data_IF_758142242452
#
_entry.id   IF_758142242452
#
_cell.length_a   1.000
_cell.length_b   1.000
_cell.length_c   1.000
_cell.angle_alpha   90.00
_cell.angle_beta   90.00
_cell.angle_gamma   90.00
#
_symmetry.space_group_name_H-M   'P 1'
#
loop_
_entity.id
_entity.type
_entity.pdbx_description
1 polymer ?
#
# COMPACT_ATOMS: atom_id res chain seq x y z
N UNK A 1 -7.99 -16.32 16.38
CA UNK A 1 -6.45 -16.61 16.45
C UNK A 1 -6.28 -17.50 15.57
N UNK A 2 -5.65 -17.07 14.06
CA UNK A 2 -5.28 -17.99 13.17
C UNK A 2 -3.99 -18.38 13.83
N UNK A 3 -3.37 -19.41 13.75
CA UNK A 3 -2.23 -20.07 14.17
C UNK A 3 -0.76 -19.78 12.92
N UNK A 4 -0.09 -19.13 13.61
CA UNK A 4 0.71 -18.44 12.56
C UNK A 4 1.92 -19.36 12.57
N UNK A 5 2.11 -20.27 11.28
CA UNK A 5 3.45 -21.32 11.20
C UNK A 5 4.51 -21.00 11.61
N UNK A 6 5.60 -21.89 11.81
CA UNK A 6 6.85 -21.77 12.26
C UNK A 6 7.67 -22.33 11.64
N UNK A 7 9.10 -21.89 10.87
CA UNK A 7 9.54 -22.40 10.17
C UNK A 7 10.78 -22.17 11.18
N UNK A 8 11.45 -23.54 10.70
CA UNK A 8 12.92 -24.36 11.54
C UNK A 8 14.40 -24.44 10.16
N UNK A 9 14.91 -23.62 10.42
CA UNK A 9 16.50 -23.43 9.41
C UNK A 9 17.36 -24.01 10.30
N UNK A 10 17.81 -25.01 9.77
CA UNK A 10 19.14 -25.26 10.13
C UNK A 10 20.33 -24.33 9.94
N UNK A 11 21.24 -23.86 9.92
CA UNK A 11 22.46 -22.91 10.44
C UNK A 11 23.33 -23.68 10.98
N UNK A 12 24.47 -23.13 10.10
CA UNK A 12 25.96 -23.79 11.02
C UNK A 12 26.14 -23.52 12.30
N UNK A 13 25.66 -22.67 12.94
CA UNK A 13 25.12 -22.15 14.50
C UNK A 13 24.14 -22.97 15.11
N UNK A 14 23.52 -23.87 14.89
CA UNK A 14 22.59 -24.83 14.93
C UNK A 14 21.09 -24.39 14.43
N UNK A 15 19.87 -24.55 15.42
CA UNK A 15 18.30 -24.83 14.56
C UNK A 15 18.25 -23.44 15.28
N UNK A 16 17.25 -22.80 14.09
CA UNK A 16 16.80 -21.21 13.97
C UNK A 16 15.30 -21.64 14.04
N UNK A 17 14.13 -21.14 15.08
CA UNK A 17 12.97 -21.30 14.45
C UNK A 17 12.32 -19.65 14.79
N UNK A 18 11.84 -19.37 13.56
CA UNK A 18 11.12 -18.39 12.86
C UNK A 18 9.48 -18.37 13.09
N UNK A 19 8.90 -17.52 13.07
CA UNK A 19 7.62 -17.65 12.80
C UNK A 19 7.32 -17.36 11.01
N UNK A 20 6.45 -17.63 9.86
CA UNK A 20 6.47 -16.96 8.50
C UNK A 20 6.54 -15.84 8.15
N UNK A 21 6.10 -15.01 9.07
CA UNK A 21 6.05 -13.44 8.43
C UNK A 21 7.89 -12.49 8.73
N UNK A 22 8.35 -13.48 10.05
CA UNK A 22 9.90 -13.08 10.58
C UNK A 22 10.48 -13.65 9.60
N UNK A 23 10.60 -14.53 9.10
CA UNK A 23 11.26 -15.53 8.14
C UNK A 23 11.23 -14.60 6.70
N UNK A 24 10.71 -13.74 6.26
CA UNK A 24 10.05 -14.17 4.93
C UNK A 24 10.19 -12.44 4.80
N UNK A 25 10.40 -11.42 6.72
CA UNK A 25 11.23 -10.15 6.28
C UNK A 25 12.88 -10.44 6.07
N UNK A 26 13.54 -11.36 6.26
CA UNK A 26 14.75 -11.38 6.25
C UNK A 26 14.99 -11.82 4.80
N UNK A 27 14.33 -12.41 4.07
CA UNK A 27 13.78 -11.81 2.84
C UNK A 27 13.55 -10.76 1.85
N UNK A 28 13.35 -9.61 2.67
CA UNK A 28 13.31 -8.15 2.52
C UNK A 28 11.83 -8.59 2.10
N UNK A 29 10.45 -9.20 2.69
CA UNK A 29 9.32 -9.17 2.03
C UNK A 29 8.23 -8.64 3.09
N UNK A 30 7.54 -7.82 3.15
CA UNK A 30 6.33 -7.48 4.06
C UNK A 30 5.00 -7.58 3.43
N UNK A 31 3.91 -7.59 4.10
CA UNK A 31 2.65 -7.79 3.66
C UNK A 31 1.88 -6.80 4.54
N UNK A 32 1.05 -6.51 3.99
CA UNK A 32 -0.40 -5.59 4.35
C UNK A 32 -1.32 -6.47 3.77
N UNK A 33 -2.04 -7.62 4.89
CA UNK A 33 -3.20 -8.25 4.52
C UNK A 33 -4.52 -8.03 4.96
N UNK A 34 -4.59 -6.79 5.90
CA UNK A 34 -5.68 -6.69 6.16
C UNK A 34 -5.95 -5.55 5.87
N UNK A 35 -7.12 -4.53 7.09
CA UNK A 35 -7.58 -2.83 7.09
C UNK A 35 -6.34 -1.97 7.33
N UNK A 36 -5.77 -0.98 6.85
CA UNK A 36 -5.03 0.02 7.14
C UNK A 36 -5.52 1.00 8.16
N UNK A 37 -4.65 0.04 9.14
CA UNK A 37 -4.95 1.32 10.57
C UNK A 37 -3.65 1.71 11.24
N UNK A 38 -3.93 2.27 12.70
CA UNK A 38 -2.18 2.95 13.32
C UNK A 38 -1.60 1.33 13.94
N UNK A 39 -2.16 0.34 14.00
CA UNK A 39 -1.48 -0.44 14.48
C UNK A 39 -0.80 -0.91 13.29
N UNK A 40 -1.35 -1.27 11.89
CA UNK A 40 -0.56 -2.17 10.52
C UNK A 40 0.28 -0.99 10.28
N UNK A 41 -0.26 -0.12 10.39
CA UNK A 41 0.68 1.26 9.74
C UNK A 41 1.90 1.41 10.67
N UNK A 42 2.13 1.32 12.04
CA UNK A 42 3.20 1.37 12.70
C UNK A 42 4.13 0.09 12.00
N UNK A 43 3.82 -0.97 12.34
CA UNK A 43 4.07 -2.28 11.80
C UNK A 43 4.74 -2.24 10.78
N UNK A 44 4.17 -1.47 9.83
CA UNK A 44 4.86 -2.05 8.59
C UNK A 44 5.85 -0.65 8.03
N UNK A 45 5.62 0.62 9.00
CA UNK A 45 6.69 1.87 9.00
C UNK A 45 8.14 1.27 9.39
N UNK A 46 7.73 -0.11 11.11
CA UNK A 46 9.00 -0.17 11.41
C UNK A 46 9.63 -1.16 10.52
N UNK A 47 8.76 -2.29 9.77
CA UNK A 47 9.76 -2.98 9.11
C UNK A 47 10.17 -2.27 7.64
N UNK A 48 9.88 -1.05 7.17
CA UNK A 48 11.01 -0.80 6.06
C UNK A 48 11.91 0.09 6.31
N UNK A 49 11.45 0.80 8.22
CA UNK A 49 12.77 1.28 8.53
C UNK A 49 13.99 0.17 9.12
N UNK A 50 13.48 -0.68 9.52
CA UNK A 50 14.29 -2.21 9.74
C UNK A 50 15.37 -2.72 8.51
N UNK A 51 14.61 -2.81 7.27
CA UNK A 51 15.06 -3.33 5.85
C UNK A 51 16.11 -1.96 5.76
N UNK A 52 15.60 -1.32 5.63
CA UNK A 52 16.62 0.33 5.12
C UNK A 52 17.97 0.03 5.89
N UNK A 53 17.88 -0.08 7.53
CA UNK A 53 19.00 -0.46 8.14
C UNK A 53 19.66 -1.64 7.82
N UNK A 54 18.99 -2.22 7.54
CA UNK A 54 19.96 -3.73 6.85
C UNK A 54 21.08 -3.67 5.99
N UNK A 55 20.05 -3.28 4.94
CA UNK A 55 20.59 -2.47 3.46
C UNK A 55 19.98 -1.71 2.37
N UNK A 56 20.37 -0.32 2.90
CA UNK A 56 19.70 0.66 1.49
C UNK A 56 19.56 0.71 0.32
N UNK A 57 20.46 -0.42 -0.56
CA UNK A 57 20.87 -0.93 -1.90
C UNK A 57 19.99 -1.65 -2.34
N UNK A 58 19.23 -2.18 -1.55
CA UNK A 58 18.30 -3.72 -1.69
C UNK A 58 16.92 -3.47 -1.96
N UNK A 59 15.94 -3.37 -2.52
CA UNK A 59 14.51 -3.68 -2.86
C UNK A 59 14.03 -4.44 -1.78
N UNK A 60 12.85 -3.55 -1.05
CA UNK A 60 11.72 -4.20 -0.02
C UNK A 60 10.65 -4.34 -1.13
N UNK A 61 10.04 -6.10 -1.34
CA UNK A 61 9.14 -6.32 -1.60
C UNK A 61 7.99 -6.21 -0.87
N UNK A 62 6.72 -5.54 -1.18
CA UNK A 62 5.76 -5.07 -0.43
C UNK A 62 4.19 -5.50 -0.77
N UNK A 63 4.07 -6.75 -0.55
CA UNK A 63 2.68 -7.47 -0.67
C UNK A 63 1.72 -7.09 -0.41
N UNK A 64 0.35 -6.24 -0.83
CA UNK A 64 -0.66 -5.78 -0.83
C UNK A 64 -2.01 -6.98 -1.20
N UNK A 65 -2.59 -7.01 0.17
CA UNK A 65 -3.98 -7.63 0.14
C UNK A 65 -5.00 -6.61 1.00
N UNK A 66 -5.17 -5.79 0.50
CA UNK A 66 -6.33 -4.97 1.27
C UNK A 66 -7.34 -4.16 1.20
N UNK A 67 -8.19 -4.15 1.99
CA UNK A 67 -9.76 -3.15 1.59
C UNK A 67 -9.57 -1.74 1.19
N UNK A 68 -8.13 -1.54 1.75
CA UNK A 68 -8.25 -0.20 2.60
C UNK A 68 -7.80 0.37 3.98
N UNK A 69 -8.73 1.49 3.71
CA UNK A 69 -8.86 2.08 5.69
C UNK A 69 -8.35 3.59 6.14
N UNK A 70 -7.59 3.70 7.19
CA UNK A 70 -7.48 5.20 7.61
C UNK A 70 -6.52 5.89 6.27
N UNK A 71 -7.24 6.79 5.93
CA UNK A 71 -6.05 7.60 5.18
C UNK A 71 -5.05 8.18 6.09
N UNK A 72 -4.98 8.12 7.50
CA UNK A 72 -3.41 9.01 7.75
C UNK A 72 -2.89 8.16 8.04
N UNK A 73 -3.05 6.61 8.42
CA UNK A 73 -2.72 5.41 8.83
C UNK A 73 -1.68 5.15 7.73
N UNK A 74 -2.24 4.98 6.20
CA UNK A 74 -1.96 5.12 4.91
C UNK A 74 -1.03 5.75 4.77
N UNK A 75 -1.34 7.10 4.85
CA UNK A 75 -0.20 8.26 4.52
C UNK A 75 1.64 8.07 5.23
N UNK A 76 1.50 7.78 6.66
CA UNK A 76 2.27 7.25 7.06
C UNK A 76 3.63 6.26 6.75
N UNK A 77 2.76 5.40 6.03
CA UNK A 77 3.45 3.92 5.46
C UNK A 77 3.81 5.14 4.30
N UNK A 78 3.34 5.52 3.14
CA UNK A 78 3.21 6.24 2.02
C UNK A 78 4.54 7.29 2.19
N UNK A 79 4.75 7.96 3.23
CA UNK A 79 5.52 8.83 3.63
C UNK A 79 7.12 7.98 3.96
N UNK A 80 6.76 7.15 4.74
CA UNK A 80 7.97 6.22 4.67
C UNK A 80 8.66 5.30 3.76
N UNK A 81 7.44 5.27 2.48
CA UNK A 81 8.05 4.48 1.26
C UNK A 81 8.85 5.57 0.17
N UNK A 82 8.42 6.76 0.99
CA UNK A 82 9.12 7.54 0.07
C UNK A 82 10.25 8.29 0.75
N UNK A 83 10.45 8.38 1.50
CA UNK A 83 11.51 8.76 2.64
C UNK A 83 12.88 7.78 2.91
N UNK A 84 12.74 6.39 2.93
CA UNK A 84 13.64 5.55 2.64
C UNK A 84 14.24 5.70 1.40
N UNK A 85 15.79 5.28 1.28
CA UNK A 85 16.52 5.00 0.12
C UNK A 85 16.27 3.49 -0.84
N UNK A 86 15.87 2.82 0.08
CA UNK A 86 15.49 1.45 -0.71
C UNK A 86 14.10 1.40 -2.19
N UNK A 87 14.42 1.06 -2.85
CA UNK A 87 13.48 0.85 -3.57
C UNK A 87 12.58 -0.10 -3.18
N UNK A 88 11.06 0.33 -2.85
CA UNK A 88 9.55 -0.45 -2.69
C UNK A 88 8.96 -1.15 -4.20
N UNK A 89 8.96 -2.21 -4.56
CA UNK A 89 8.91 -2.57 -5.36
C UNK A 89 7.20 -3.11 -4.65
N UNK A 90 5.99 -2.75 -5.10
CA UNK A 90 4.69 -3.12 -4.46
C UNK A 90 3.84 -4.20 -5.48
N UNK A 91 2.99 -5.18 -5.02
CA UNK A 91 2.62 -6.46 -5.43
C UNK A 91 1.38 -6.68 -4.83
N UNK A 92 0.26 -6.10 -5.69
CA UNK A 92 -1.04 -6.93 -5.44
C UNK A 92 -1.31 -8.27 -5.65
N UNK A 93 -2.08 -8.50 -4.63
CA UNK A 93 -2.32 -10.35 -4.02
C UNK A 93 -3.59 -10.80 -3.72
N UNK A 94 -4.87 -10.61 -4.64
CA UNK A 94 -5.87 -10.91 -4.49
C UNK A 94 -7.05 -9.54 -4.81
N UNK A 95 -6.55 -8.28 -3.89
CA UNK A 95 -7.28 -7.00 -3.93
C UNK A 95 -6.37 -5.87 -3.15
N UNK A 96 -6.43 -5.09 -3.67
CA UNK A 96 -6.37 -3.68 -3.23
C UNK A 96 -6.35 -2.41 -3.54
N UNK A 97 -7.80 -2.08 -2.50
CA UNK A 97 -8.89 -1.25 -2.80
C UNK A 97 -8.21 -0.01 -1.86
N UNK A 98 -9.20 1.14 -2.51
CA UNK A 98 -8.81 2.28 -2.03
C UNK A 98 -7.52 2.89 -1.17
N UNK A 99 -7.00 2.79 0.77
CA UNK A 99 -5.79 3.40 0.58
C UNK A 99 -5.19 1.99 0.54
N UNK A 100 -5.40 0.77 0.41
CA UNK A 100 -4.62 -0.43 -0.52
C UNK A 100 -4.11 0.08 -1.70
N UNK A 101 -4.92 0.79 -2.56
CA UNK A 101 -4.64 0.98 -3.80
C UNK A 101 -3.96 2.32 -4.30
N UNK A 102 -3.57 2.75 -3.49
CA UNK A 102 -2.86 4.48 -3.15
C UNK A 102 -1.74 4.05 -2.79
N UNK A 103 -1.06 3.09 -2.11
CA UNK A 103 0.18 2.14 -1.70
C UNK A 103 0.92 1.47 -2.61
N UNK A 104 0.01 0.77 -3.35
CA UNK A 104 -0.21 -0.12 -4.53
C UNK A 104 0.82 1.39 -5.81
N UNK A 105 0.04 2.14 -6.06
CA UNK A 105 0.75 2.98 -6.80
C UNK A 105 1.36 3.75 -6.06
N UNK A 106 2.03 3.90 -5.29
CA UNK A 106 2.99 4.57 -4.41
C UNK A 106 4.39 3.70 -4.24
N UNK A 107 4.46 2.24 -5.03
CA UNK A 107 5.80 1.98 -5.47
C UNK A 107 6.92 2.50 -6.56
N UNK A 108 8.00 2.54 -6.25
CA UNK A 108 9.27 2.51 -7.43
C UNK A 108 8.53 2.33 -8.87
N UNK A 109 8.79 3.23 -9.26
CA UNK A 109 8.00 3.26 -10.67
C UNK A 109 8.73 2.03 -11.60
N UNK A 110 8.34 1.07 -12.49
CA UNK A 110 8.87 0.29 -12.95
C UNK A 110 8.60 -1.30 -12.05
N UNK A 111 8.29 -0.92 -11.06
CA UNK A 111 8.13 -2.03 -9.77
C UNK A 111 6.72 -2.10 -9.26
N UNK A 112 5.88 -1.61 -9.94
CA UNK A 112 4.54 -1.24 -8.92
C UNK A 112 3.86 -2.64 -9.89
N UNK A 113 3.29 -4.03 -9.22
CA UNK A 113 2.71 -5.13 -9.97
C UNK A 113 1.51 -6.00 -9.54
N UNK A 114 1.05 -6.78 -10.16
CA UNK A 114 -0.42 -6.90 -9.64
C UNK A 114 -0.65 -8.66 -10.51
N UNK A 115 -0.70 -9.56 -9.81
CA UNK A 115 -1.11 -10.89 -10.10
C UNK A 115 -2.39 -10.66 -11.02
N UNK A 116 -2.23 -11.89 -11.66
CA UNK A 116 -3.50 -11.76 -12.98
C UNK A 116 -4.64 -11.39 -12.74
N UNK A 117 -4.77 -12.22 -11.65
CA UNK A 117 -6.75 -12.57 -10.84
C UNK A 117 -7.01 -11.31 -9.85
N UNK A 118 -5.49 -10.25 -9.04
CA UNK A 118 -5.85 -9.45 -9.01
C UNK A 118 -7.06 -8.03 -8.94
N UNK A 119 -7.79 -7.72 -8.06
CA UNK A 119 -8.63 -6.91 -8.48
C UNK A 119 -8.16 -5.21 -7.83
N UNK A 120 -7.73 -3.88 -8.12
CA UNK A 120 -7.91 -2.68 -7.68
C UNK A 120 -8.81 -1.77 -8.05
N UNK A 121 -8.80 -1.31 -6.91
CA UNK A 121 -10.48 -0.50 -6.35
C UNK A 121 -9.86 1.14 -5.65
N UNK A 122 -9.89 2.43 -6.51
CA UNK A 122 -9.80 3.93 -6.63
C UNK A 122 -11.25 4.50 -6.18
N UNK A 123 -10.94 5.01 -5.21
CA UNK A 123 -12.68 5.94 -5.25
C UNK A 123 -12.01 6.81 -4.13
N UNK A 124 -12.94 8.05 -3.94
CA UNK A 124 -12.55 9.40 -2.89
C UNK A 124 -12.59 8.83 -1.49
N UNK A 125 -12.66 9.49 -0.85
CA UNK A 125 -12.08 9.33 0.79
C UNK A 125 -13.09 9.73 1.39
N UNK A 126 -14.23 8.51 1.93
CA UNK A 126 -15.64 8.88 2.81
C UNK A 126 -15.41 8.79 3.68
N UNK A 127 -16.18 9.96 4.67
CA UNK A 127 -16.12 10.02 6.19
C UNK A 127 -17.26 10.59 6.45
N UNK A 128 -17.67 9.98 7.99
CA UNK A 128 -19.14 10.89 8.43
C UNK A 128 -18.30 11.86 9.84
N UNK A 129 -18.90 12.77 9.67
CA UNK A 129 -18.96 13.58 10.70
C UNK A 129 -20.50 14.00 11.44
N UNK A 130 -20.12 14.34 12.94
CA UNK A 130 -20.91 14.45 13.84
C UNK A 130 -20.95 15.73 14.97
N UNK A 131 -21.65 16.61 15.35
CA UNK A 131 -21.20 17.50 16.33
C UNK A 131 -21.53 19.06 16.07
N UNK A 132 -21.02 20.42 16.60
CA UNK A 132 -21.18 21.28 16.60
C UNK A 132 -21.21 22.48 14.85
N UNK A 133 -22.13 23.06 14.25
CA UNK A 133 -21.88 23.02 12.63
C UNK A 133 -20.81 23.61 12.64
N UNK A 134 -19.72 24.76 12.79
CA UNK A 134 -18.49 25.00 13.21
C UNK A 134 -17.28 24.07 13.10
N UNK A 135 -17.37 22.86 13.83
CA UNK A 135 -16.60 21.23 14.25
C UNK A 135 -17.08 21.06 12.71
N UNK A 136 -17.97 20.73 12.20
CA UNK A 136 -18.48 19.65 10.62
C UNK A 136 -17.96 20.64 9.49
N UNK A 137 -17.91 21.82 9.47
CA UNK A 137 -17.05 22.90 8.79
C UNK A 137 -15.59 22.95 8.37
N UNK A 138 -15.22 22.53 9.94
CA UNK A 138 -13.87 22.06 9.96
C UNK A 138 -13.25 20.99 9.60
N UNK A 139 -14.40 20.02 9.79
CA UNK A 139 -13.58 18.95 9.23
C UNK A 139 -13.78 18.28 7.45
N UNK A 140 -14.83 19.12 7.24
CA UNK A 140 -15.13 19.30 5.42
C UNK A 140 -14.27 19.69 5.11
N UNK A 141 -13.65 21.00 5.23
CA UNK A 141 -12.30 21.32 4.51
C UNK A 141 -11.27 21.04 4.99
N UNK A 142 -11.07 19.75 6.08
CA UNK A 142 -9.81 18.91 6.31
C UNK A 142 -9.93 17.97 5.11
N UNK A 143 -11.51 17.31 5.28
CA UNK A 143 -11.39 15.99 4.42
C UNK A 143 -12.00 16.90 2.48
N UNK A 144 -12.15 17.74 2.52
CA UNK A 144 -11.61 17.98 1.05
C UNK A 144 -9.82 18.24 0.59
N UNK A 145 -9.14 18.83 1.34
CA UNK A 145 -7.81 19.33 1.52
C UNK A 145 -7.11 17.74 1.31
N UNK A 146 -7.44 16.90 2.39
CA UNK A 146 -6.82 15.32 2.17
C UNK A 146 -7.09 14.72 0.55
N UNK A 147 -8.52 15.11 0.13
CA UNK A 147 -8.94 14.48 -1.70
C UNK A 147 -8.30 15.12 -2.57
N UNK A 148 -7.62 16.20 -2.50
CA UNK A 148 -7.04 17.19 -3.02
C UNK A 148 -5.46 16.59 -3.24
N UNK A 149 -5.14 16.12 -1.93
CA UNK A 149 -3.67 15.62 -1.91
C UNK A 149 -3.45 14.33 -2.24
N UNK A 150 -4.56 13.58 -2.04
CA UNK A 150 -4.27 11.83 -2.65
C UNK A 150 -4.76 12.05 -4.39
N UNK A 151 -5.75 12.97 -4.78
CA UNK A 151 -5.30 12.94 -6.14
C UNK A 151 -4.31 13.42 -6.99
N UNK A 152 -3.56 14.29 -6.68
CA UNK A 152 -2.56 15.13 -6.59
C UNK A 152 -1.63 13.85 -7.00
N UNK A 153 -1.26 13.13 -5.73
CA UNK A 153 -0.03 12.48 -5.88
C UNK A 153 -0.69 10.83 -6.61
N UNK A 154 -1.56 10.49 -6.75
CA UNK A 154 -2.00 9.26 -7.77
C UNK A 154 -2.08 10.30 -9.31
N UNK A 155 -2.51 11.08 -9.44
CA UNK A 155 -2.36 11.90 -10.50
C UNK A 155 -0.12 11.76 -11.08
N UNK A 156 0.76 11.77 -10.27
CA UNK A 156 1.99 11.88 -9.95
C UNK A 156 2.15 10.75 -10.49
N UNK A 157 1.77 9.50 -9.36
CA UNK A 157 1.88 8.17 -9.59
C UNK A 157 1.30 7.56 -10.89
N UNK A 158 0.38 8.31 -11.45
CA UNK A 158 -0.31 7.47 -12.73
C UNK A 158 0.31 7.65 -14.00
N UNK A 159 0.48 9.33 -14.12
CA UNK A 159 0.97 10.02 -15.12
C UNK A 159 -0.37 10.78 -16.00
N UNK A 160 -1.63 10.62 -15.36
CA UNK A 160 -2.49 11.40 -15.57
C UNK A 160 -2.35 12.78 -15.05
N UNK A 161 -3.79 13.45 -16.02
CA UNK A 161 -4.11 14.97 -14.97
C UNK A 161 -5.05 14.83 -13.68
N UNK A 162 -5.01 15.58 -13.00
CA UNK A 162 -5.49 15.68 -12.00
C UNK A 162 -7.09 15.58 -11.83
N UNK A 163 -7.57 16.25 -12.95
CA UNK A 163 -8.75 15.98 -13.55
C UNK A 163 -9.46 14.97 -13.71
N UNK A 164 -8.60 13.87 -14.42
CA UNK A 164 -9.18 12.54 -14.92
C UNK A 164 -9.01 11.34 -13.50
N UNK A 165 -7.67 12.20 -12.63
CA UNK A 165 -8.15 11.61 -11.37
C UNK A 165 -9.34 11.85 -10.56
N UNK A 166 -9.77 12.65 -10.58
CA UNK A 166 -10.94 13.38 -9.73
C UNK A 166 -12.14 12.31 -10.08
N UNK A 167 -12.32 12.53 -11.48
CA UNK A 167 -13.53 11.89 -12.11
C UNK A 167 -13.39 10.29 -11.97
N UNK A 168 -12.27 9.80 -12.20
CA UNK A 168 -11.71 8.26 -12.20
C UNK A 168 -12.33 8.03 -10.30
N UNK A 169 -12.05 9.13 -9.49
CA UNK A 169 -12.42 8.46 -7.97
C UNK A 169 -13.97 8.76 -7.62
N UNK A 170 -14.34 9.80 -8.36
CA UNK A 170 -15.42 9.96 -7.78
C UNK A 170 -16.53 9.06 -7.12
N UNK A 171 -16.41 7.67 -7.77
CA UNK A 171 -17.52 6.75 -7.17
C UNK A 171 -15.88 5.29 -7.39
N UNK A 172 -16.57 4.00 -6.39
CA UNK A 172 -15.85 2.81 -6.99
C UNK A 172 -15.42 2.50 -7.86
N UNK A 173 -14.42 2.22 -8.36
CA UNK A 173 -13.70 2.30 -9.75
C UNK A 173 -13.19 1.14 -9.78
N UNK A 174 -13.63 -0.06 -10.08
CA UNK A 174 -13.05 -1.41 -10.08
C UNK A 174 -12.39 -1.72 -10.98
N UNK A 175 -11.34 -1.89 -10.92
CA UNK A 175 -10.16 -2.54 -12.30
C UNK A 175 -9.23 -3.85 -11.76
N UNK A 176 -9.34 -4.61 -13.00
CA UNK A 176 -8.78 -6.04 -13.32
C UNK A 176 -7.21 -5.32 -13.35
N UNK A 177 -6.31 -6.53 -13.14
CA UNK A 177 -4.77 -5.98 -13.21
C UNK A 177 -4.49 -5.15 -14.34
N UNK A 178 -5.20 -5.97 -16.06
CA UNK A 178 -4.60 -5.41 -17.06
C UNK A 178 -5.98 -3.97 -17.21
N UNK A 179 -6.56 -3.96 -16.52
CA UNK A 179 -7.18 -2.25 -16.35
C UNK A 179 -5.99 -1.07 -15.74
N UNK A 180 -6.07 -1.77 -14.34
CA UNK A 180 -4.99 -0.92 -13.56
C UNK A 180 -3.36 -0.51 -13.80
N UNK A 181 -2.86 -1.83 -15.07
CA UNK A 181 -1.49 -1.67 -15.59
C UNK A 181 -2.05 -0.21 -17.01
N UNK A 182 -3.09 -0.28 -17.71
CA UNK A 182 -3.57 0.26 -18.44
C UNK A 182 -3.75 1.89 -18.09
N UNK A 183 -5.09 2.12 -16.98
CA UNK A 183 -4.80 3.40 -16.06
C UNK A 183 -3.50 3.53 -15.67
N UNK A 184 -2.46 3.02 -15.51
CA UNK A 184 -0.83 3.38 -14.76
C UNK A 184 -1.19 3.19 -13.57
N UNK A 185 -1.89 2.51 -12.81
CA UNK A 185 -1.42 2.32 -11.05
C UNK A 185 -0.48 1.31 -10.98
N UNK A 186 -0.76 0.26 -11.65
CA UNK A 186 0.84 -0.68 -11.87
C UNK A 186 1.43 -0.40 -13.09
N UNK A 187 3.00 -1.01 -13.23
CA UNK A 187 3.52 -1.21 -13.74
C UNK A 187 3.97 -2.20 -14.81
N UNK A 188 3.07 -3.87 -14.17
CA UNK A 188 3.62 -4.58 -15.05
C UNK A 188 2.01 -5.72 -14.75
N UNK A 189 1.67 -6.52 -15.44
CA UNK A 189 0.86 -7.98 -14.46
C UNK A 189 1.83 -9.10 -14.22
N UNK A 190 2.34 -9.76 -13.70
CA UNK A 190 2.71 -10.61 -13.21
C UNK A 190 2.29 -11.97 -13.78
N UNK A 191 2.69 -12.96 -14.98
CA UNK A 191 2.50 -13.92 -15.38
C UNK A 191 3.53 -15.05 -14.51
N UNK A 192 3.12 -16.08 -15.14
CA UNK A 192 3.71 -17.86 -14.48
C UNK A 192 4.95 -17.61 -14.59
N UNK A 193 6.15 -18.01 -13.47
CA UNK A 193 7.77 -18.45 -13.67
C UNK A 193 7.65 -18.83 -14.76
#
# INVERSE_FOLDING_TARGET
>A
MSLVPYVVEQTSRGERSYDIFSRLLNDRIIFLSEEVNDTTASLIVAQLLYLEAQDPDKDIQFYINSPGGSVTAGMAIYDTMQYIKCDVATICVGMAASMGAFLLSAGTKGKRMALPNAEIMIHQPSAGTQGQITDMAIHLRRLETIKERLNRILAENTGKSVEVITDACERDNFMTSQEALEFGLIDRVLDRH
#
